data_IF_382454556723
#
_entry.id   IF_382454556723
#
_cell.length_a   1.000
_cell.length_b   1.000
_cell.length_c   1.000
_cell.angle_alpha   90.00
_cell.angle_beta   90.00
_cell.angle_gamma   90.00
#
_symmetry.space_group_name_H-M   'P 1'
#
loop_
_entity.id
_entity.type
_entity.pdbx_description
1 polymer ?
#
# COMPACT_ATOMS: atom_id res chain seq x y z
N UNK A 1 -11.23 20.91 6.91
CA UNK A 1 -10.14 20.39 6.87
C UNK A 1 -10.27 18.76 7.12
N UNK A 2 -9.80 17.85 6.60
CA UNK A 2 -9.77 16.39 7.55
C UNK A 2 -8.47 16.32 8.39
N UNK A 3 -8.69 15.47 9.17
CA UNK A 3 -7.61 15.35 10.18
C UNK A 3 -7.10 13.82 9.90
N UNK A 4 -6.03 13.90 9.14
CA UNK A 4 -5.00 12.33 8.89
C UNK A 4 -4.35 11.47 9.85
N UNK A 5 -5.02 10.38 10.08
CA UNK A 5 -4.71 9.83 11.23
C UNK A 5 -3.63 8.13 10.37
N UNK A 6 -2.33 8.32 10.57
CA UNK A 6 -1.73 7.27 10.08
C UNK A 6 -1.26 6.39 11.01
N UNK A 7 -2.24 4.93 10.51
CA UNK A 7 -2.17 3.42 11.25
C UNK A 7 -0.48 2.86 10.66
N UNK A 8 0.26 2.37 12.42
CA UNK A 8 1.18 2.33 12.00
C UNK A 8 2.22 3.26 12.28
N UNK A 9 3.07 3.40 13.77
CA UNK A 9 4.20 4.72 13.84
C UNK A 9 5.47 4.46 12.93
N UNK A 10 6.02 2.92 13.15
CA UNK A 10 7.04 2.68 13.08
C UNK A 10 8.02 2.64 12.02
N UNK A 11 8.83 2.33 11.29
CA UNK A 11 9.74 2.88 9.76
C UNK A 11 8.45 3.38 8.68
N UNK A 12 7.59 2.21 8.20
CA UNK A 12 6.96 2.39 7.41
C UNK A 12 5.88 3.89 7.73
N UNK A 13 5.43 3.87 8.61
CA UNK A 13 4.71 5.03 9.36
C UNK A 13 4.71 6.58 9.38
N UNK A 14 6.56 6.41 9.74
CA UNK A 14 7.18 7.64 9.16
C UNK A 14 7.55 8.15 7.86
N UNK A 15 7.67 6.76 6.87
CA UNK A 15 7.89 7.17 5.38
C UNK A 15 6.43 7.54 5.13
N UNK A 16 5.82 7.20 5.74
CA UNK A 16 4.35 8.15 5.29
C UNK A 16 3.83 9.17 5.20
N UNK A 17 4.20 9.64 6.93
CA UNK A 17 4.28 10.45 7.10
C UNK A 17 4.99 11.58 5.88
N UNK A 18 6.19 11.81 5.97
CA UNK A 18 6.90 12.48 4.55
C UNK A 18 6.27 12.40 2.95
N UNK A 19 5.55 11.04 3.16
CA UNK A 19 5.23 11.11 2.15
C UNK A 19 3.81 11.91 2.14
N UNK A 20 2.79 12.17 3.18
CA UNK A 20 1.62 12.85 3.82
C UNK A 20 1.91 14.51 3.11
N UNK A 21 3.34 15.02 4.07
CA UNK A 21 3.94 16.16 3.28
C UNK A 21 3.97 16.66 2.50
N UNK A 22 3.68 15.71 1.49
CA UNK A 22 4.37 16.08 -0.12
C UNK A 22 3.21 15.52 -1.47
N UNK A 23 2.23 14.81 -0.97
CA UNK A 23 0.63 14.50 -1.21
C UNK A 23 0.02 15.79 -2.05
N UNK A 24 -0.90 15.20 -2.92
CA UNK A 24 -1.67 16.21 -3.23
C UNK A 24 -3.20 16.08 -1.80
N UNK A 25 -3.25 17.68 -2.09
CA UNK A 25 -4.43 17.67 -0.78
C UNK A 25 -4.18 18.20 0.53
N UNK A 26 -2.70 18.02 0.94
CA UNK A 26 -2.14 18.31 2.00
C UNK A 26 -2.04 19.65 2.01
N UNK A 27 -2.73 20.04 3.29
CA UNK A 27 -2.42 21.70 3.86
C UNK A 27 -4.20 22.58 3.20
N UNK A 28 -4.64 21.99 2.05
CA UNK A 28 -6.07 21.96 1.50
C UNK A 28 -7.11 21.31 1.79
N UNK A 29 -6.77 19.95 2.03
CA UNK A 29 -8.33 19.11 1.95
C UNK A 29 -8.02 18.50 3.21
N UNK A 30 -6.64 18.02 3.51
CA UNK A 30 -6.47 17.39 5.42
C UNK A 30 -4.72 17.83 5.52
N UNK A 31 -4.84 17.66 7.15
CA UNK A 31 -3.54 18.18 7.49
C UNK A 31 -3.42 16.81 8.77
N UNK A 32 -1.98 16.08 9.22
CA UNK A 32 -2.20 15.41 9.85
C UNK A 32 -1.73 15.57 11.40
N UNK A 33 -3.02 14.78 11.92
CA UNK A 33 -3.47 14.45 13.25
C UNK A 33 -1.98 13.95 14.38
N UNK A 34 -1.98 12.83 13.81
CA UNK A 34 -0.53 11.79 14.39
C UNK A 34 -0.91 10.66 14.06
N UNK A 35 -0.57 9.52 14.90
CA UNK A 35 -0.68 8.15 14.36
C UNK A 35 -1.21 7.27 15.53
N UNK A 36 -2.41 5.66 14.86
CA UNK A 36 -2.60 5.15 15.27
C UNK A 36 -1.17 4.06 15.84
N UNK A 37 -1.23 3.32 16.57
CA UNK A 37 -0.18 2.17 16.90
C UNK A 37 0.04 1.86 18.32
N UNK A 38 -0.26 0.41 18.27
CA UNK A 38 -0.32 -0.27 19.60
C UNK A 38 0.78 -0.07 20.87
N UNK A 39 2.11 -0.06 19.97
CA UNK A 39 3.39 0.56 20.48
C UNK A 39 3.75 1.54 21.27
N UNK A 40 3.26 2.07 22.28
CA UNK A 40 3.16 4.14 22.37
C UNK A 40 4.74 4.00 22.32
N UNK A 41 5.59 3.16 22.70
CA UNK A 41 6.96 3.91 22.29
C UNK A 41 7.52 3.32 20.58
N UNK A 42 6.90 3.46 19.68
CA UNK A 42 7.33 3.11 18.60
C UNK A 42 7.64 4.95 17.77
N UNK A 43 7.88 5.48 18.76
CA UNK A 43 8.31 6.80 18.15
C UNK A 43 10.32 7.30 19.10
N UNK A 44 10.11 6.33 19.77
CA UNK A 44 11.06 6.83 21.25
C UNK A 44 12.57 6.94 20.42
N UNK A 45 13.01 8.00 20.45
CA UNK A 45 13.95 8.24 19.69
C UNK A 45 13.61 9.07 18.42
N UNK A 46 12.97 9.26 18.10
CA UNK A 46 12.51 9.85 16.47
C UNK A 46 11.78 11.15 16.72
N UNK A 47 12.74 11.99 16.47
CA UNK A 47 11.92 13.51 16.69
C UNK A 47 11.23 14.13 15.49
N UNK A 48 10.56 15.20 15.81
CA UNK A 48 9.75 15.76 14.48
C UNK A 48 8.61 14.94 13.96
N UNK A 49 7.93 14.23 15.22
CA UNK A 49 7.04 13.73 14.51
C UNK A 49 5.60 13.58 15.42
N UNK A 50 4.43 13.85 15.13
CA UNK A 50 3.28 14.25 15.54
C UNK A 50 3.29 12.67 16.47
N UNK A 51 2.22 12.94 17.57
CA UNK A 51 2.12 11.73 18.98
C UNK A 51 1.40 10.32 18.32
N UNK A 52 1.79 9.37 18.84
CA UNK A 52 0.68 8.57 18.92
C UNK A 52 -0.50 8.75 19.72
N UNK A 53 -1.59 8.88 19.18
CA UNK A 53 -2.64 9.34 19.88
C UNK A 53 -3.46 8.23 20.43
N UNK A 54 -3.43 7.08 19.60
CA UNK A 54 -4.26 5.72 20.35
C UNK A 54 -3.55 4.12 19.71
N UNK A 55 -3.94 3.40 20.08
CA UNK A 55 -4.11 2.39 19.44
C UNK A 55 -5.65 1.99 18.67
N UNK A 56 -5.63 1.15 17.40
CA UNK A 56 -6.18 1.36 16.61
C UNK A 56 -7.79 1.18 16.85
N UNK A 57 -7.53 -0.24 18.15
CA UNK A 57 -8.55 -0.60 18.81
C UNK A 57 -9.88 0.12 19.73
N UNK A 58 -9.19 0.92 20.03
CA UNK A 58 -9.28 2.31 21.30
C UNK A 58 -9.79 3.07 21.03
N UNK A 59 -9.28 3.58 19.40
CA UNK A 59 -9.73 4.55 18.72
C UNK A 59 -10.85 4.88 18.70
N UNK A 60 -11.48 6.14 19.25
CA UNK A 60 -13.00 6.38 18.82
C UNK A 60 -13.07 7.28 17.71
N UNK A 61 -13.16 6.92 16.70
CA UNK A 61 -13.93 8.22 15.49
C UNK A 61 -14.59 9.20 15.27
N UNK A 62 -13.62 10.33 14.72
CA UNK A 62 -14.17 11.59 15.29
C UNK A 62 -14.71 11.55 13.83
N UNK A 63 -15.74 12.31 13.50
CA UNK A 63 -16.66 12.81 12.08
C UNK A 63 -15.33 13.65 11.12
N UNK A 64 -14.68 14.47 11.47
CA UNK A 64 -13.24 15.24 10.72
C UNK A 64 -12.19 14.19 10.18
N UNK A 65 -12.00 12.70 11.17
CA UNK A 65 -10.88 12.08 10.65
C UNK A 65 -10.72 11.13 9.76
N UNK A 66 -10.16 10.94 8.81
CA UNK A 66 -9.44 10.55 7.69
C UNK A 66 -8.72 9.63 7.74
N UNK A 67 -8.19 8.79 7.68
CA UNK A 67 -7.03 7.29 7.59
C UNK A 67 -6.60 6.88 6.72
N UNK A 68 -5.31 6.48 6.74
CA UNK A 68 -4.40 5.92 5.43
C UNK A 68 -3.78 4.59 6.36
N UNK A 69 -3.59 3.55 5.75
CA UNK A 69 -2.91 2.54 6.88
C UNK A 69 -1.55 2.08 6.14
N UNK A 70 -0.39 2.34 6.91
CA UNK A 70 1.19 2.47 6.42
C UNK A 70 1.46 1.59 7.18
N UNK A 71 0.88 0.04 7.18
CA UNK A 71 1.93 -1.39 7.33
C UNK A 71 2.05 -2.01 6.17
N UNK A 72 3.21 -2.77 5.83
CA UNK A 72 4.14 -3.42 5.17
C UNK A 72 3.59 -4.98 5.16
N UNK A 73 2.70 -5.49 6.29
CA UNK A 73 2.49 -6.88 6.09
C UNK A 73 0.87 -6.12 5.74
N UNK A 74 0.62 -7.30 4.82
CA UNK A 74 -0.67 -7.07 4.01
C UNK A 74 -1.76 -8.05 5.05
N UNK A 75 -1.52 -8.61 6.10
CA UNK A 75 -2.44 -9.70 7.17
C UNK A 75 -2.50 -8.88 8.18
N UNK A 76 -1.72 -7.98 8.63
CA UNK A 76 -2.00 -6.68 9.98
C UNK A 76 -2.67 -5.49 9.31
N UNK A 77 -2.13 -5.39 7.77
CA UNK A 77 -3.03 -4.29 6.85
C UNK A 77 -4.45 -4.73 7.02
N UNK A 78 -4.91 -5.87 6.44
CA UNK A 78 -6.00 -5.83 6.69
C UNK A 78 -6.63 -5.99 7.63
N UNK A 79 -6.59 -6.72 9.01
CA UNK A 79 -6.82 -6.75 10.36
C UNK A 79 -7.28 -5.28 10.74
N UNK A 80 -6.25 -4.12 10.91
CA UNK A 80 -6.69 -3.14 11.35
C UNK A 80 -7.79 -2.32 10.47
N UNK A 81 -7.53 -2.58 9.15
CA UNK A 81 -8.46 -1.88 8.14
C UNK A 81 -9.80 -2.19 8.71
N UNK A 82 -9.77 -3.47 8.52
CA UNK A 82 -11.42 -3.75 8.87
C UNK A 82 -12.03 -3.92 10.41
N UNK A 83 -11.19 -3.14 11.52
CA UNK A 83 -11.47 -3.03 12.43
C UNK A 83 -11.78 -1.95 12.25
N UNK A 84 -10.96 -0.44 11.78
CA UNK A 84 -11.28 0.78 11.52
C UNK A 84 -12.96 0.98 10.84
N UNK A 85 -13.05 0.02 9.44
CA UNK A 85 -14.13 -0.09 8.70
C UNK A 85 -15.61 -0.57 9.39
N UNK A 86 -15.19 -1.22 10.56
CA UNK A 86 -16.36 -1.58 11.22
C UNK A 86 -16.63 0.04 12.33
N UNK A 87 -15.82 0.71 12.49
CA UNK A 87 -16.07 1.69 13.10
C UNK A 87 -16.97 3.26 12.44
N UNK A 88 -16.68 2.51 10.87
CA UNK A 88 -17.05 3.81 9.58
C UNK A 88 -15.92 5.02 9.40
N UNK A 89 -14.83 4.62 9.66
CA UNK A 89 -14.00 5.11 9.18
C UNK A 89 -13.58 5.73 7.71
N UNK A 90 -13.21 6.58 7.41
CA UNK A 90 -13.03 7.30 6.31
C UNK A 90 -11.72 7.23 5.81
N UNK A 91 -11.57 6.49 4.66
CA UNK A 91 -10.45 6.05 4.10
C UNK A 91 -9.63 6.82 2.85
N UNK A 92 -9.16 7.41 2.76
CA UNK A 92 -8.52 8.43 1.77
C UNK A 92 -7.38 7.69 0.84
N UNK A 93 -7.28 8.13 -0.24
CA UNK A 93 -6.16 7.53 -1.62
C UNK A 93 -4.48 9.00 -0.79
N UNK A 94 -3.51 8.52 -0.76
CA UNK A 94 -2.63 9.24 -0.09
C UNK A 94 -1.82 8.87 -1.67
N UNK A 95 -1.72 10.62 -2.74
CA UNK A 95 -1.02 10.36 -3.75
C UNK A 95 0.15 11.59 -3.76
N UNK A 96 1.62 10.59 -4.01
CA UNK A 96 2.67 12.00 -4.34
C UNK A 96 2.34 12.71 -5.41
N UNK A 97 2.84 13.55 -5.53
CA UNK A 97 2.77 14.87 -6.54
C UNK A 97 3.41 14.11 -7.83
N UNK A 98 4.49 13.54 -7.73
CA UNK A 98 5.44 13.12 -8.75
C UNK A 98 4.52 11.39 -9.01
N UNK A 99 3.99 11.07 -8.83
CA UNK A 99 3.35 10.09 -9.73
C UNK A 99 2.06 10.47 -10.43
N UNK A 100 2.48 9.14 -11.62
CA UNK A 100 1.54 9.64 -12.78
C UNK A 100 0.87 8.30 -12.82
N UNK A 101 -0.74 9.06 -12.97
CA UNK A 101 -1.56 8.01 -13.13
C UNK A 101 -2.31 8.03 -14.71
N UNK A 102 -2.15 7.17 -15.53
CA UNK A 102 -2.69 6.81 -16.92
C UNK A 102 -4.11 7.31 -16.86
N UNK A 103 -4.79 7.52 -18.39
CA UNK A 103 -6.49 7.60 -18.53
C UNK A 103 -6.63 6.01 -18.30
N UNK A 104 -7.90 6.37 -17.95
CA UNK A 104 -9.19 5.20 -17.37
C UNK A 104 -8.78 4.05 -16.24
N UNK A 105 -7.79 5.00 -15.56
CA UNK A 105 -7.59 3.83 -14.20
C UNK A 105 -8.26 4.10 -13.19
N UNK A 106 -9.25 2.95 -12.92
CA UNK A 106 -9.78 3.02 -11.79
C UNK A 106 -9.25 2.56 -10.42
N UNK A 107 -9.80 3.57 -9.45
CA UNK A 107 -8.70 3.13 -8.09
C UNK A 107 -9.77 3.39 -6.92
N UNK A 108 -9.61 2.15 -6.26
CA UNK A 108 -10.26 2.08 -5.18
C UNK A 108 -9.85 3.00 -3.86
N UNK A 109 -10.28 3.30 -2.45
CA UNK A 109 -10.00 3.80 -1.28
C UNK A 109 -8.70 3.56 -0.21
N UNK A 110 -8.07 3.92 0.36
CA UNK A 110 -6.79 3.76 1.08
C UNK A 110 -6.11 3.56 0.56
N UNK A 111 -5.82 3.75 -0.83
CA UNK A 111 -4.36 3.53 -1.45
C UNK A 111 -3.49 4.57 -1.40
N UNK A 112 -1.87 3.68 -1.21
CA UNK A 112 -1.03 4.64 -1.23
C UNK A 112 -0.22 4.49 -2.57
N UNK A 113 0.15 5.76 -3.01
CA UNK A 113 1.12 5.88 -4.04
C UNK A 113 2.63 6.63 -4.26
N UNK A 114 2.89 6.37 -4.18
CA UNK A 114 4.50 7.08 -3.76
C UNK A 114 4.94 7.89 -4.75
N UNK A 115 6.51 8.37 -4.28
CA UNK A 115 7.23 8.99 -5.24
C UNK A 115 7.26 8.19 -6.44
N UNK A 116 7.63 8.93 -7.29
CA UNK A 116 7.44 8.10 -8.90
C UNK A 116 7.02 6.90 -9.39
N UNK A 117 6.01 6.78 -8.77
CA UNK A 117 5.18 5.52 -9.08
C UNK A 117 4.34 5.77 -10.34
N UNK A 118 4.42 4.92 -11.68
CA UNK A 118 4.23 4.91 -12.70
C UNK A 118 3.17 4.03 -13.01
N UNK A 119 1.64 4.46 -12.96
CA UNK A 119 0.49 3.40 -13.30
C UNK A 119 -0.17 3.80 -15.00
N UNK A 120 -0.29 2.87 -16.01
CA UNK A 120 -0.11 3.20 -17.23
C UNK A 120 -2.13 3.28 -17.30
N UNK A 121 -2.44 2.97 -18.53
CA UNK A 121 -4.12 3.38 -18.87
C UNK A 121 -4.83 2.17 -18.45
N UNK A 122 -6.00 2.34 -18.19
CA UNK A 122 -6.69 1.08 -18.27
C UNK A 122 -6.43 0.45 -17.15
N UNK A 123 -6.48 0.71 -15.67
CA UNK A 123 -5.42 -0.40 -14.50
C UNK A 123 -6.74 -0.45 -13.88
N UNK A 124 -7.02 -1.23 -13.21
CA UNK A 124 -8.22 -1.43 -12.29
C UNK A 124 -7.58 -1.45 -10.83
N UNK A 125 -7.27 -0.73 -9.88
CA UNK A 125 -6.55 -1.19 -8.55
C UNK A 125 -7.84 -1.16 -8.02
N UNK A 126 -8.26 -2.26 -6.84
CA UNK A 126 -9.16 -2.42 -5.67
C UNK A 126 -8.60 -1.52 -4.43
N UNK A 127 -9.35 -1.56 -3.12
CA UNK A 127 -8.80 -1.01 -1.82
C UNK A 127 -7.42 -1.69 -1.52
N UNK A 128 -6.68 -0.45 -0.51
CA UNK A 128 -6.11 -0.32 0.31
C UNK A 128 -4.27 -0.97 -0.29
N UNK A 129 -4.54 -0.87 -1.43
CA UNK A 129 -3.06 -0.90 -2.23
C UNK A 129 -2.30 -0.47 -2.34
N UNK A 130 -1.08 -0.75 -1.71
CA UNK A 130 0.21 0.52 -1.72
C UNK A 130 1.25 -0.06 -3.21
N UNK A 131 1.43 1.50 -3.20
CA UNK A 131 2.65 1.30 -3.92
C UNK A 131 3.96 2.03 -3.91
N UNK A 132 5.17 1.28 -3.33
CA UNK A 132 6.66 2.14 -2.82
C UNK A 132 6.92 2.83 -4.11
N UNK A 133 7.72 3.67 -3.49
CA UNK A 133 8.52 4.28 -4.80
C UNK A 133 9.25 3.80 -6.31
N UNK A 134 9.09 4.45 -7.40
CA UNK A 134 9.30 3.51 -8.44
C UNK A 134 8.44 2.40 -9.00
N UNK A 135 7.63 2.00 -8.20
CA UNK A 135 6.70 0.92 -8.99
C UNK A 135 6.15 1.46 -10.13
N UNK A 136 5.77 0.20 -11.49
CA UNK A 136 5.67 0.88 -12.59
C UNK A 136 4.49 -0.49 -12.64
N UNK A 137 3.25 -0.17 -13.24
CA UNK A 137 2.35 -0.88 -14.05
C UNK A 137 2.29 -0.65 -15.35
N UNK A 138 2.28 -1.44 -15.93
CA UNK A 138 1.55 -2.05 -17.13
C UNK A 138 0.24 -1.38 -17.68
N UNK A 139 0.12 -1.35 -18.63
CA UNK A 139 -1.82 -1.46 -19.16
C UNK A 139 -2.59 -2.50 -18.98
N UNK A 140 -3.87 -2.12 -18.71
CA UNK A 140 -5.09 -3.22 -18.75
C UNK A 140 -4.51 -3.98 -17.31
N UNK A 141 -3.93 -3.90 -16.61
CA UNK A 141 -3.30 -4.61 -15.07
C UNK A 141 -5.01 -4.22 -14.34
N UNK A 142 -5.01 -5.89 -13.20
CA UNK A 142 -5.74 -5.73 -12.28
C UNK A 142 -4.92 -5.94 -11.14
N UNK A 143 -5.40 -5.01 -9.69
CA UNK A 143 -4.88 -5.35 -8.83
C UNK A 143 -6.08 -5.42 -7.12
N UNK A 144 -5.76 -6.42 -6.92
CA UNK A 144 -6.54 -6.56 -5.74
C UNK A 144 -6.16 -6.34 -4.59
N UNK A 145 -7.50 -5.94 -3.54
CA UNK A 145 -7.51 -5.42 -2.28
C UNK A 145 -5.92 -6.08 -1.03
N UNK A 146 -5.79 -4.81 -0.85
CA UNK A 146 -4.41 -5.04 0.65
C UNK A 146 -3.41 -5.34 -0.12
N UNK A 147 -2.98 -5.44 -1.56
CA UNK A 147 -2.16 -5.39 -2.31
C UNK A 147 -0.53 -4.76 -1.65
N UNK A 148 0.50 -5.11 -1.43
CA UNK A 148 1.81 -4.12 -1.28
C UNK A 148 2.80 -4.50 -2.15
N UNK A 149 3.04 -3.47 -3.09
CA UNK A 149 3.89 -3.38 -4.33
C UNK A 149 5.43 -2.86 -3.75
N UNK A 150 6.41 -3.18 -3.61
CA UNK A 150 7.65 -2.90 -2.71
C UNK A 150 8.73 -2.30 -4.17
N UNK A 151 9.58 -1.66 -3.98
CA UNK A 151 10.10 -0.37 -4.08
C UNK A 151 10.72 -1.09 -5.78
N UNK A 152 10.87 -0.30 -6.89
CA UNK A 152 10.63 -0.88 -8.33
C UNK A 152 10.39 -2.68 -8.59
N UNK A 153 9.39 -2.66 -8.17
CA UNK A 153 8.68 -3.98 -8.21
C UNK A 153 8.12 -3.00 -9.98
N UNK A 154 7.51 -3.98 -10.97
CA UNK A 154 7.14 -3.89 -12.01
C UNK A 154 6.04 -5.23 -12.20
N UNK A 155 4.94 -4.38 -12.98
CA UNK A 155 3.91 -5.26 -13.46
C UNK A 155 4.26 -5.48 -15.14
N UNK A 156 3.75 -5.98 -16.03
CA UNK A 156 3.94 -6.17 -17.35
C UNK A 156 2.35 -6.15 -17.49
N UNK A 157 1.85 -5.29 -18.93
CA UNK A 157 0.25 -5.39 -19.63
C UNK A 157 -0.47 -6.58 -19.23
N UNK A 158 -1.62 -6.57 -18.84
CA UNK A 158 -2.45 -7.60 -18.66
C UNK A 158 -2.24 -8.36 -17.20
N UNK A 159 -1.51 -8.56 -16.27
CA UNK A 159 -0.92 -9.10 -15.26
C UNK A 159 -1.89 -9.01 -14.17
N UNK A 160 -2.08 -9.56 -13.48
CA UNK A 160 -2.88 -9.84 -12.24
C UNK A 160 -2.74 -10.16 -10.84
N UNK A 161 -2.77 -9.37 -9.97
CA UNK A 161 -2.70 -9.95 -8.64
C UNK A 161 -4.11 -10.12 -8.21
N UNK A 162 -4.07 -10.79 -7.48
CA UNK A 162 -6.00 -11.33 -6.01
C UNK A 162 -4.80 -10.22 -5.00
N UNK A 163 -6.07 -11.10 -4.13
CA UNK A 163 -6.21 -9.94 -2.58
C UNK A 163 -4.81 -10.11 -1.95
N UNK A 164 -4.47 -9.46 -1.45
CA UNK A 164 -3.02 -9.56 -0.30
C UNK A 164 -2.02 -10.15 -0.89
N UNK A 165 -1.59 -9.78 -2.30
CA UNK A 165 -0.45 -10.25 -2.99
C UNK A 165 0.81 -9.12 -2.58
N UNK A 166 2.08 -9.68 -2.23
CA UNK A 166 3.34 -9.22 -1.88
C UNK A 166 4.29 -9.33 -2.89
N UNK A 167 4.84 -8.15 -3.63
CA UNK A 167 5.53 -8.01 -4.80
C UNK A 167 6.59 -7.44 -3.96
N UNK A 168 7.55 -8.23 -3.51
CA UNK A 168 8.88 -7.78 -2.55
C UNK A 168 10.02 -6.99 -3.81
N UNK A 169 10.74 -5.85 -3.29
CA UNK A 169 11.50 -4.94 -3.93
C UNK A 169 12.33 -5.64 -5.14
N UNK A 170 12.27 -5.14 -6.25
CA UNK A 170 13.01 -5.41 -7.98
C UNK A 170 11.85 -6.45 -7.76
N UNK A 171 10.64 -6.90 -8.17
CA UNK A 171 10.02 -8.38 -8.13
C UNK A 171 9.44 -7.56 -9.91
N UNK A 172 9.54 -8.56 -10.97
CA UNK A 172 8.85 -8.47 -12.28
C UNK A 172 7.83 -9.67 -12.50
N UNK A 173 6.67 -8.91 -13.16
CA UNK A 173 5.53 -10.12 -13.44
C UNK A 173 5.75 -9.73 -14.96
N UNK A 174 6.01 -10.59 -15.78
CA UNK A 174 5.82 -10.57 -16.88
C UNK A 174 4.77 -10.37 -17.83
N UNK A 175 4.21 -9.49 -18.48
CA UNK A 175 2.46 -9.62 -19.09
C UNK A 175 1.63 -10.73 -19.22
N UNK A 176 0.56 -11.03 -18.55
CA UNK A 176 -0.60 -11.82 -18.48
C UNK A 176 -0.29 -12.34 -17.30
N UNK A 177 0.71 -12.37 -16.99
CA UNK A 177 1.04 -13.26 -15.55
C UNK A 177 -0.36 -13.30 -14.25
N UNK A 178 -0.79 -13.91 -13.46
CA UNK A 178 -1.41 -14.05 -12.33
C UNK A 178 -0.61 -14.78 -11.30
N UNK A 179 -1.08 -13.74 -10.37
CA UNK A 179 -0.34 -14.01 -9.05
C UNK A 179 -1.51 -13.99 -8.33
N UNK A 180 -1.97 -15.38 -7.14
CA UNK A 180 -3.17 -15.83 -6.62
C UNK A 180 -3.12 -15.51 -5.45
N UNK A 181 -3.99 -15.39 -4.48
CA UNK A 181 -4.43 -14.59 -3.39
C UNK A 181 -3.31 -14.58 -2.14
N UNK A 182 -2.58 -14.09 -1.39
CA UNK A 182 -1.33 -14.22 -0.47
C UNK A 182 -0.81 -14.73 -0.84
N UNK A 183 -0.16 -14.47 -2.18
CA UNK A 183 0.89 -14.92 -2.65
C UNK A 183 2.16 -14.03 -2.74
N UNK A 184 3.16 -14.75 -2.77
CA UNK A 184 4.59 -13.53 -2.45
C UNK A 184 5.68 -13.89 -3.32
N UNK A 185 5.85 -12.75 -4.68
CA UNK A 185 6.94 -12.46 -5.32
C UNK A 185 8.21 -12.23 -4.78
N UNK A 186 9.77 -13.48 -4.38
CA UNK A 186 10.70 -12.24 -3.80
C UNK A 186 11.17 -11.04 -4.68
N UNK A 187 12.43 -10.93 -3.35
CA UNK A 187 13.14 -9.58 -4.57
C UNK A 187 13.62 -9.87 -5.52
N UNK A 188 14.11 -8.81 -6.47
CA UNK A 188 14.41 -9.17 -7.89
C UNK A 188 13.92 -11.09 -8.77
N UNK A 189 12.55 -10.96 -8.32
CA UNK A 189 12.71 -12.59 -8.46
C UNK A 189 11.62 -11.92 -10.09
N UNK A 190 11.23 -13.15 -11.44
CA UNK A 190 10.66 -12.45 -12.43
C UNK A 190 10.22 -13.71 -12.70
N UNK A 191 9.14 -13.43 -12.64
CA UNK A 191 7.45 -14.33 -12.43
C UNK A 191 7.42 -14.52 -14.15
N UNK A 192 7.56 -15.42 -14.70
CA UNK A 192 7.42 -16.18 -15.40
C UNK A 192 5.55 -16.56 -16.53
N UNK A 193 5.13 -17.20 -15.07
CA UNK A 193 3.55 -17.81 -15.22
C UNK A 193 3.01 -17.97 -13.82
N UNK A 194 1.76 -18.26 -13.70
CA UNK A 194 0.96 -18.00 -12.70
C UNK A 194 1.48 -18.39 -11.35
N UNK A 195 1.76 -17.66 -10.26
CA UNK A 195 1.96 -17.90 -9.08
C UNK A 195 0.66 -18.55 -8.59
N UNK A 196 0.71 -19.84 -7.75
CA UNK A 196 -0.61 -20.41 -6.95
C UNK A 196 -0.51 -19.36 -5.45
N UNK A 197 -1.79 -19.57 -5.40
CA UNK A 197 -2.08 -18.86 -3.44
C UNK A 197 -1.52 -19.60 -2.56
N UNK A 198 -1.00 -18.24 -1.83
CA UNK A 198 -0.64 -18.99 -0.61
C UNK A 198 0.88 -19.11 -0.48
N UNK A 199 1.85 -19.28 -1.88
CA UNK A 199 3.19 -19.35 -1.86
C UNK A 199 4.05 -18.29 -2.54
N UNK A 200 5.31 -18.77 -2.10
CA UNK A 200 6.32 -17.88 -2.15
C UNK A 200 7.12 -18.10 -3.44
N UNK A 201 7.26 -17.63 -4.38
CA UNK A 201 8.40 -17.71 -5.77
C UNK A 201 9.37 -16.85 -5.22
N UNK A 202 10.55 -17.55 -5.94
CA UNK A 202 12.24 -16.83 -5.99
C UNK A 202 12.63 -17.01 -6.93
N UNK A 203 13.34 -16.32 -7.27
CA UNK A 203 14.36 -16.19 -8.59
C UNK A 203 14.12 -16.22 -9.92
N UNK A 204 14.96 -15.86 -11.06
CA UNK A 204 15.01 -15.61 -12.42
C UNK A 204 15.34 -17.07 -13.19
N UNK A 205 14.37 -17.65 -13.92
CA UNK A 205 12.48 -17.31 -13.81
C UNK A 205 12.32 -18.09 -12.33
N UNK A 206 11.31 -16.97 -11.78
CA UNK A 206 10.56 -17.66 -10.12
C UNK A 206 10.10 -19.45 -10.07
N UNK A 207 10.80 -19.79 -8.94
CA UNK A 207 10.46 -20.72 -8.92
C UNK A 207 9.80 -20.88 -6.97
N UNK A 208 8.57 -21.74 -6.82
CA UNK A 208 8.29 -22.41 -5.25
C UNK A 208 9.68 -22.24 -4.46
N UNK A 209 9.29 -21.46 -3.55
CA UNK A 209 10.53 -21.56 -2.53
C UNK A 209 10.03 -22.42 -1.61
N UNK A 210 10.95 -23.13 -1.47
CA UNK A 210 10.98 -24.80 -0.55
C UNK A 210 11.29 -24.70 0.65
N UNK A 211 11.14 -24.64 1.71
CA UNK A 211 11.16 -24.47 3.04
C UNK A 211 12.01 -25.75 3.60
#
# INVERSE_FOLDING_TARGET
MKNLLIIGARGFGREIYNLALESIGYGTEFTIKGFLDDKKEALDGYDGYPSIISSVENYAVQSDDVFICALGDVIYKKQYVDILQAKKAHFINLIHRSATIGKNTNMGIGCIICRNVNISCDVTIANFVTFQPFVTIGHDAIIGSCCHLNTYSFMGGFSQLENMVTLHTGAILLPHVKVEEGAVVGASSVAVRKVKSGTTVYGNPATLLKY
#
